data_IF_366226517803
#
_entry.id   IF_366226517803
#
_cell.length_a   1.000
_cell.length_b   1.000
_cell.length_c   1.000
_cell.angle_alpha   90.00
_cell.angle_beta   90.00
_cell.angle_gamma   90.00
#
_symmetry.space_group_name_H-M   'P 1'
#
loop_
_entity.id
_entity.type
_entity.pdbx_description
1 polymer ?
#
# COMPACT_ATOMS: atom_id res chain seq x y z
N UNK A 1 -3.67 -16.80 10.41
CA UNK A 1 -1.88 -16.27 10.62
C UNK A 1 -2.23 -15.05 10.24
N UNK A 2 -1.02 -14.02 11.05
CA UNK A 2 -0.77 -13.36 10.24
C UNK A 2 0.59 -12.53 10.01
N UNK A 3 0.96 -12.22 8.60
CA UNK A 3 2.13 -11.73 8.05
C UNK A 3 2.06 -10.28 7.59
N UNK A 4 2.93 -9.88 8.10
CA UNK A 4 3.32 -8.56 7.45
C UNK A 4 4.71 -7.93 6.48
N UNK A 5 4.45 -6.80 5.97
CA UNK A 5 5.76 -5.98 5.49
C UNK A 5 5.92 -4.68 5.70
N UNK A 6 6.59 -3.82 6.15
CA UNK A 6 6.86 -2.74 5.96
C UNK A 6 7.69 -2.42 4.93
N UNK A 7 6.69 -1.07 4.10
CA UNK A 7 7.27 -0.14 3.31
C UNK A 7 7.90 1.08 3.74
N UNK A 8 9.10 1.53 2.69
CA UNK A 8 9.20 3.33 3.35
C UNK A 8 9.28 3.54 1.91
N UNK A 9 8.76 5.01 1.85
CA UNK A 9 8.67 5.23 0.49
C UNK A 9 8.60 7.04 1.18
N UNK A 10 8.97 7.75 0.25
CA UNK A 10 8.73 9.28 0.41
C UNK A 10 7.58 10.00 -0.52
N UNK A 11 6.66 11.28 0.13
CA UNK A 11 6.03 12.31 -0.60
C UNK A 11 6.95 12.67 -2.30
N UNK A 12 5.95 13.29 -2.35
CA UNK A 12 6.50 14.24 -3.90
C UNK A 12 5.23 15.13 -4.14
N UNK A 13 6.10 16.61 -4.98
CA UNK A 13 4.98 17.54 -5.27
C UNK A 13 4.07 18.06 -6.11
N UNK A 14 4.42 16.89 -6.81
CA UNK A 14 3.36 15.87 -7.83
C UNK A 14 2.08 15.13 -7.10
N UNK A 15 2.18 14.71 -5.64
CA UNK A 15 0.92 13.74 -5.51
C UNK A 15 -0.04 14.58 -5.77
N UNK A 16 -1.11 13.65 -6.53
CA UNK A 16 -2.15 14.38 -6.52
C UNK A 16 -3.43 13.62 -5.87
N UNK A 17 -3.06 12.25 -6.07
CA UNK A 17 -4.06 10.89 -5.17
C UNK A 17 -5.44 11.38 -5.78
N UNK A 18 -5.82 11.27 -7.40
CA UNK A 18 -6.93 11.53 -7.47
C UNK A 18 -7.34 10.08 -8.21
N UNK A 19 -6.50 9.25 -8.74
CA UNK A 19 -7.31 7.66 -9.48
C UNK A 19 -8.27 7.52 -8.75
N UNK A 20 -9.20 7.25 -9.77
CA UNK A 20 -10.48 6.45 -9.00
C UNK A 20 -10.62 5.13 -8.97
N UNK A 21 -9.50 3.99 -9.00
CA UNK A 21 -9.76 2.72 -9.21
C UNK A 21 -8.31 2.04 -8.92
N UNK A 22 -6.76 2.55 -8.84
CA UNK A 22 -5.98 2.32 -8.09
C UNK A 22 -5.30 2.98 -7.21
N UNK A 23 -4.35 2.80 -6.19
CA UNK A 23 -3.25 3.22 -5.82
C UNK A 23 -1.81 2.55 -6.12
N UNK A 24 -1.07 3.55 -6.04
CA UNK A 24 0.41 3.00 -6.31
C UNK A 24 1.57 3.22 -5.51
N UNK A 25 2.24 2.82 -5.12
CA UNK A 25 3.56 3.01 -4.46
C UNK A 25 4.73 2.59 -5.55
N UNK A 26 6.25 3.40 -5.75
CA UNK A 26 6.61 2.73 -6.85
C UNK A 26 8.45 2.92 -6.26
N UNK A 27 9.32 2.40 -6.47
CA UNK A 27 10.80 2.62 -6.36
C UNK A 27 11.67 3.98 -7.07
N UNK A 28 10.51 4.48 -8.11
CA UNK A 28 11.15 5.35 -9.38
C UNK A 28 11.24 6.35 -8.58
N UNK A 29 12.37 7.73 -8.35
CA UNK A 29 12.46 8.61 -8.28
C UNK A 29 12.24 9.97 -8.53
N UNK A 30 11.13 9.99 -9.61
CA UNK A 30 10.51 11.10 -10.43
C UNK A 30 8.78 10.52 -10.48
N UNK A 31 8.22 11.54 -10.09
CA UNK A 31 6.68 11.66 -10.08
C UNK A 31 6.10 12.71 -10.92
N UNK A 32 5.39 11.96 -12.42
CA UNK A 32 4.46 13.52 -13.59
C UNK A 32 3.21 13.79 -12.62
N UNK A 33 3.20 15.31 -13.59
CA UNK A 33 1.48 15.31 -12.51
C UNK A 33 0.41 14.63 -13.22
N UNK A 34 0.55 13.94 -14.30
CA UNK A 34 -0.10 12.39 -14.82
C UNK A 34 -0.51 11.74 -14.03
N UNK A 35 0.68 10.95 -13.29
CA UNK A 35 1.23 10.00 -12.14
C UNK A 35 -0.43 9.98 -11.01
N UNK A 36 -1.36 10.18 -11.48
CA UNK A 36 -2.26 10.60 -10.02
C UNK A 36 -2.89 9.43 -9.12
N UNK A 37 -2.39 8.46 -10.10
CA UNK A 37 -2.39 7.10 -8.82
C UNK A 37 -1.31 7.24 -7.76
N UNK A 38 -0.10 7.40 -8.01
CA UNK A 38 0.94 7.24 -7.33
C UNK A 38 0.57 8.47 -5.66
N UNK A 39 1.47 7.55 -4.61
CA UNK A 39 1.28 8.33 -3.11
C UNK A 39 2.51 8.53 -2.77
N UNK A 40 3.27 7.67 -3.12
CA UNK A 40 4.85 7.70 -2.83
C UNK A 40 5.93 6.98 -3.97
N UNK A 41 6.95 7.70 -4.08
CA UNK A 41 8.06 7.55 -4.69
C UNK A 41 9.16 6.86 -3.88
N UNK A 42 10.28 6.38 -4.43
CA UNK A 42 11.43 5.85 -3.96
C UNK A 42 11.66 4.71 -2.35
N UNK A 43 10.90 4.12 -3.05
CA UNK A 43 10.01 2.67 -2.25
C UNK A 43 11.30 2.30 -2.18
N UNK A 44 11.40 1.67 -0.74
CA UNK A 44 12.32 0.41 -0.70
C UNK A 44 12.34 -0.67 -1.16
N UNK A 45 10.93 -0.92 -1.46
CA UNK A 45 10.17 -2.18 -2.19
C UNK A 45 9.72 -1.99 -3.46
N UNK A 46 9.64 -2.93 -4.48
CA UNK A 46 8.26 -3.11 -5.66
C UNK A 46 7.88 -4.51 -4.77
N UNK A 47 6.89 -5.07 -5.65
CA UNK A 47 5.72 -6.14 -5.20
C UNK A 47 7.01 -7.39 -5.83
N UNK A 48 7.64 -7.36 -6.44
CA UNK A 48 9.06 -8.74 -6.20
C UNK A 48 9.41 -8.33 -4.83
N UNK A 49 9.77 -7.52 -3.70
CA UNK A 49 10.43 -7.30 -3.15
C UNK A 49 10.03 -7.49 -1.26
N UNK A 50 8.25 -7.96 -1.71
CA UNK A 50 7.65 -8.72 -0.39
C UNK A 50 8.33 -9.70 -0.10
N UNK A 51 8.09 -10.02 1.38
CA UNK A 51 8.67 -11.23 1.54
C UNK A 51 7.67 -12.70 1.40
N UNK A 52 8.79 -13.18 1.35
CA UNK A 52 7.98 -14.52 0.96
C UNK A 52 7.13 -15.79 2.00
N UNK A 53 6.78 -14.82 3.11
CA UNK A 53 5.88 -15.34 3.88
C UNK A 53 4.36 -14.32 3.29
N UNK A 54 4.66 -13.51 3.46
CA UNK A 54 3.70 -12.42 2.99
C UNK A 54 3.19 -12.95 1.34
N UNK A 55 3.89 -12.88 0.21
CA UNK A 55 3.73 -13.24 -0.93
C UNK A 55 2.83 -14.59 -0.64
N UNK A 56 3.46 -15.54 -0.08
CA UNK A 56 2.62 -16.83 0.24
C UNK A 56 1.41 -16.62 0.52
N UNK A 57 0.66 -15.93 1.22
CA UNK A 57 -0.26 -15.15 1.90
C UNK A 57 -1.22 -14.34 0.51
N UNK A 58 -0.82 -13.28 -0.22
CA UNK A 58 -0.90 -12.56 -0.26
C UNK A 58 -1.66 -13.54 -1.91
N UNK A 59 -1.11 -14.96 -2.34
CA UNK A 59 -1.47 -15.74 -3.88
C UNK A 59 -2.47 -16.50 -3.34
N UNK A 60 -3.30 -16.10 -2.20
CA UNK A 60 -4.56 -17.17 -1.69
C UNK A 60 -6.14 -16.57 -2.34
N UNK A 61 -6.84 -17.14 -2.25
CA UNK A 61 -8.49 -16.54 -2.60
C UNK A 61 -8.98 -16.00 -1.47
N UNK A 62 -8.88 -16.68 -0.59
CA UNK A 62 -9.29 -16.09 0.88
C UNK A 62 -8.58 -15.47 1.79
N UNK A 63 -7.79 -14.59 1.23
CA UNK A 63 -6.53 -14.16 2.23
C UNK A 63 -7.24 -12.34 2.38
N UNK A 64 -7.46 -12.09 3.60
CA UNK A 64 -7.87 -10.78 3.58
C UNK A 64 -6.32 -9.96 3.92
N UNK A 65 -6.25 -8.84 3.20
CA UNK A 65 -5.28 -7.68 2.87
C UNK A 65 -5.67 -6.47 3.14
N UNK A 66 -4.65 -5.88 3.93
CA UNK A 66 -4.78 -4.29 4.76
C UNK A 66 -3.60 -4.01 3.91
N UNK A 67 -3.60 -2.24 3.89
CA UNK A 67 -2.90 -1.51 3.50
C UNK A 67 -2.62 -0.65 4.65
N UNK A 68 -1.72 -0.20 5.67
CA UNK A 68 -1.56 0.78 6.40
C UNK A 68 -1.01 1.59 5.81
N UNK A 69 -1.49 2.97 5.81
CA UNK A 69 -0.21 3.94 5.30
C UNK A 69 -0.20 5.13 6.67
N UNK A 70 0.97 5.26 7.17
CA UNK A 70 1.31 6.33 7.89
C UNK A 70 1.99 7.13 7.62
N UNK A 71 2.01 8.31 7.95
CA UNK A 71 2.52 9.59 7.12
C UNK A 71 2.32 10.37 8.64
N UNK A 72 3.69 11.25 9.44
CA UNK A 72 3.52 12.19 10.41
C UNK A 72 2.28 12.10 11.33
N UNK A 73 2.42 11.04 12.06
CA UNK A 73 0.85 10.51 12.80
C UNK A 73 -0.75 10.82 12.54
N UNK A 74 -0.63 10.76 11.37
CA UNK A 74 -1.75 10.75 10.34
C UNK A 74 -1.73 9.24 9.90
N UNK A 75 -3.35 8.29 9.97
CA UNK A 75 -2.80 6.62 9.91
C UNK A 75 -4.53 6.64 9.04
N UNK A 76 -4.27 5.85 7.72
CA UNK A 76 -5.08 5.46 6.46
C UNK A 76 -5.11 3.87 6.63
N UNK A 77 -6.47 3.62 6.69
CA UNK A 77 -6.65 1.66 6.50
C UNK A 77 -7.09 1.53 4.79
N UNK A 78 -6.95 0.86 4.23
CA UNK A 78 -6.86 0.51 2.72
C UNK A 78 -7.27 -1.13 3.03
N UNK A 79 -8.94 -1.56 2.96
CA UNK A 79 -9.15 -3.41 2.86
C UNK A 79 -9.13 -3.78 1.43
N UNK A 80 -8.87 -5.21 1.17
CA UNK A 80 -8.56 -5.61 0.23
C UNK A 80 -8.77 -7.16 -0.02
N UNK A 81 -8.23 -7.52 -0.94
CA UNK A 81 -8.55 -9.16 -0.98
C UNK A 81 -6.88 -9.59 -2.01
N UNK A 82 -6.33 -10.66 -1.46
CA UNK A 82 -5.66 -11.37 -2.30
C UNK A 82 -6.12 -12.17 -3.64
N UNK A 83 -5.00 -12.87 -4.30
CA UNK A 83 -5.76 -13.37 -5.07
C UNK A 83 -4.30 -14.44 -5.56
N UNK A 84 -5.03 -16.21 -5.60
CA UNK A 84 -3.64 -17.12 -5.97
C UNK A 84 -3.60 -16.82 -7.70
N UNK A 85 -3.96 -16.24 -8.76
CA UNK A 85 -3.42 -15.12 -9.52
C UNK A 85 -2.57 -14.12 -9.40
N UNK A 86 -1.97 -13.57 -8.11
CA UNK A 86 -1.48 -12.57 -8.09
C UNK A 86 0.31 -13.29 -8.31
N UNK A 87 1.32 -12.37 -9.44
CA UNK A 87 2.35 -12.31 -9.92
C UNK A 87 3.56 -12.11 -8.74
N UNK A 88 3.33 -10.54 -8.45
CA UNK A 88 4.53 -9.83 -7.29
C UNK A 88 5.57 -9.82 -8.23
N UNK A 89 5.57 -9.76 -9.40
CA UNK A 89 7.25 -10.32 -10.08
C UNK A 89 7.50 -8.75 -10.30
N UNK A 90 7.04 -7.64 -10.65
CA UNK A 90 7.59 -6.20 -10.53
C UNK A 90 8.66 -5.43 -9.73
N UNK A 91 9.96 -5.22 -9.78
CA UNK A 91 11.04 -4.72 -9.25
C UNK A 91 10.81 -3.36 -8.35
N UNK A 92 9.59 -2.92 -9.26
CA UNK A 92 9.67 -1.13 -9.01
C UNK A 92 8.00 -0.68 -8.27
N UNK A 93 7.36 -1.51 -8.62
CA UNK A 93 5.74 -0.94 -8.39
C UNK A 93 5.03 -2.16 -7.22
N UNK A 94 4.31 -1.22 -6.69
CA UNK A 94 3.03 -2.15 -6.24
C UNK A 94 1.98 -1.27 -6.01
N UNK A 95 1.09 -1.93 -6.72
CA UNK A 95 -0.29 -1.51 -7.09
C UNK A 95 -1.44 -1.77 -6.74
N UNK A 96 -2.43 -1.36 -5.78
CA UNK A 96 -3.88 -1.52 -4.89
C UNK A 96 -4.88 -1.06 -5.67
N UNK A 97 -5.99 -2.25 -6.20
CA UNK A 97 -6.90 -1.73 -7.28
C UNK A 97 -8.36 -2.30 -6.73
N UNK A 98 -9.03 -1.21 -6.98
CA UNK A 98 -10.62 -1.65 -6.21
C UNK A 98 -11.08 -2.78 -7.42
N UNK A 99 -10.65 -2.92 -8.63
CA UNK A 99 -11.21 -4.16 -9.55
C UNK A 99 -10.37 -5.32 -9.44
N UNK A 100 -10.41 -6.50 -9.94
CA UNK A 100 -9.96 -8.02 -9.81
C UNK A 100 -8.69 -7.60 -10.91
N UNK A 101 -8.41 -6.47 -11.80
CA UNK A 101 -7.63 -6.59 -12.74
C UNK A 101 -6.32 -7.10 -12.11
N UNK A 102 -5.19 -7.90 -12.93
CA UNK A 102 -3.87 -8.40 -12.23
C UNK A 102 -3.02 -8.23 -13.03
N UNK A 103 -2.10 -7.34 -13.00
CA UNK A 103 -0.56 -7.15 -13.57
C UNK A 103 0.49 -7.83 -12.72
N UNK A 104 1.99 -7.51 -12.57
CA UNK A 104 2.86 -8.06 -12.35
C UNK A 104 3.25 -7.60 -10.98
N UNK A 105 2.88 -6.16 -10.99
CA UNK A 105 2.75 -5.21 -9.80
C UNK A 105 1.83 -4.96 -8.99
N UNK A 106 1.11 -5.86 -9.18
CA UNK A 106 -0.68 -6.00 -8.36
C UNK A 106 -0.74 -6.60 -7.29
N UNK A 107 -0.40 -5.86 -5.84
CA UNK A 107 -0.62 -6.24 -4.55
C UNK A 107 -1.42 -6.75 -3.66
N UNK A 108 -2.49 -6.03 -4.43
CA UNK A 108 -4.11 -6.06 -3.35
C UNK A 108 -5.21 -5.46 -4.59
N UNK A 109 -6.25 -6.88 -4.60
CA UNK A 109 -7.40 -6.43 -5.79
C UNK A 109 -9.06 -6.26 -4.46
N UNK A 110 -9.55 -5.89 -5.43
CA UNK A 110 -10.90 -5.96 -4.44
C UNK A 110 -10.65 -4.88 -3.33
N UNK A 111 -9.87 -3.63 -3.35
CA UNK A 111 -9.74 -2.60 -2.73
C UNK A 111 -11.00 -1.68 -2.28
N UNK A 112 -11.29 -1.77 -1.17
CA UNK A 112 -12.23 -0.38 -0.43
C UNK A 112 -11.89 0.94 -1.14
N UNK A 113 -10.84 1.31 -0.60
CA UNK A 113 -10.06 2.90 -1.60
C UNK A 113 -9.52 2.59 -2.47
N UNK A 114 -9.10 3.77 -3.42
CA UNK A 114 -8.29 3.96 -4.24
C UNK A 114 -7.23 5.39 -4.02
N UNK A 115 -6.76 5.77 -4.68
CA UNK A 115 -5.92 6.95 -4.40
C UNK A 115 -6.94 8.07 -4.18
N UNK A 116 -7.38 8.55 -4.68
CA UNK A 116 -8.63 9.80 -4.41
C UNK A 116 -9.48 9.65 -2.74
N UNK A 117 -9.24 8.40 -2.41
CA UNK A 117 -10.24 7.40 -1.67
C UNK A 117 -9.23 8.11 -0.26
N UNK A 118 -7.95 8.37 -0.29
CA UNK A 118 -6.67 8.41 0.33
C UNK A 118 -7.23 9.88 1.78
N UNK A 119 -7.34 9.51 2.98
CA UNK A 119 -7.36 10.84 3.66
C UNK A 119 -6.58 12.24 2.91
N UNK A 120 -7.25 13.11 2.72
CA UNK A 120 -6.38 14.52 2.04
C UNK A 120 -5.41 15.05 2.91
N UNK A 121 -5.78 14.80 4.35
CA UNK A 121 -4.46 15.75 4.77
C UNK A 121 -3.08 14.77 4.62
N UNK A 122 -3.32 13.22 4.50
CA UNK A 122 -1.82 12.65 4.16
C UNK A 122 -1.52 13.20 2.99
N UNK A 123 -2.36 12.86 1.41
CA UNK A 123 -1.72 13.52 0.40
C UNK A 123 -1.50 14.69 0.43
N UNK A 124 -2.21 16.21 1.61
CA UNK A 124 -1.27 17.33 1.37
C UNK A 124 0.31 17.23 2.09
N UNK A 125 -0.06 16.38 2.79
CA UNK A 125 1.35 16.40 3.71
C UNK A 125 2.45 15.53 2.55
N UNK A 126 2.32 14.19 1.91
CA UNK A 126 2.78 13.79 0.85
C UNK A 126 3.60 14.78 -0.16
N UNK A 127 2.76 16.15 -0.39
CA UNK A 127 2.70 16.57 -1.68
C UNK A 127 3.55 18.01 -1.09
N UNK A 128 3.32 18.44 -0.22
CA UNK A 128 3.56 19.94 0.13
C UNK A 128 4.89 19.78 1.04
N UNK A 129 4.93 18.75 2.03
CA UNK A 129 5.83 18.48 2.50
C UNK A 129 7.31 17.48 2.21
N UNK A 130 6.71 17.06 1.51
CA UNK A 130 7.53 15.57 0.85
C UNK A 130 7.50 14.88 1.89
N UNK A 131 6.44 14.81 2.58
CA UNK A 131 6.82 13.70 3.87
C UNK A 131 7.55 12.10 3.72
N UNK A 132 8.45 12.05 4.82
CA UNK A 132 8.56 10.36 5.06
C UNK A 132 7.02 9.75 4.72
N UNK A 133 6.62 8.16 4.37
CA UNK A 133 5.44 7.36 4.30
C UNK A 133 6.06 6.08 4.56
N UNK A 134 5.47 5.51 5.75
CA UNK A 134 5.42 4.18 5.95
C UNK A 134 3.96 3.59 6.11
N UNK A 135 4.30 2.38 4.84
CA UNK A 135 3.17 1.38 4.55
C UNK A 135 3.27 0.10 5.09
N UNK A 136 2.23 -0.69 5.44
CA UNK A 136 2.28 -1.72 6.47
C UNK A 136 1.42 -2.51 5.45
N UNK A 137 1.80 -3.47 4.73
CA UNK A 137 1.14 -4.27 3.84
C UNK A 137 1.04 -5.48 5.11
N UNK A 138 -0.39 -5.49 5.40
CA UNK A 138 -0.81 -7.12 6.48
C UNK A 138 -1.57 -8.07 5.81
N UNK A 139 -1.66 -9.02 6.17
CA UNK A 139 -2.28 -10.42 5.18
C UNK A 139 -2.76 -11.04 6.45
N UNK A 140 -4.45 -11.52 6.36
CA UNK A 140 -4.54 -12.37 7.88
C UNK A 140 -5.62 -13.33 6.68
N UNK A 141 -5.90 -14.64 7.32
CA UNK A 141 -6.46 -15.61 7.17
C UNK A 141 -8.07 -15.62 7.37
N UNK A 142 -8.21 -14.61 8.36
CA UNK A 142 -9.32 -13.87 9.22
C UNK A 142 -9.36 -12.48 8.97
N UNK A 143 -10.72 -12.04 9.03
CA UNK A 143 -11.19 -10.57 8.95
C UNK A 143 -10.74 -9.78 10.27
N UNK A 144 -10.19 -9.54 9.90
CA UNK A 144 -9.52 -8.42 11.41
C UNK A 144 -10.19 -6.78 11.13
N UNK A 145 -10.40 -6.23 12.50
CA UNK A 145 -11.45 -5.28 13.19
C UNK A 145 -9.78 -4.24 13.15
N UNK A 146 -10.18 -3.19 12.99
CA UNK A 146 -9.18 -1.71 13.29
C UNK A 146 -8.31 -1.77 14.47
N UNK A 147 -8.95 -2.05 15.70
CA UNK A 147 -8.50 -2.18 16.46
C UNK A 147 -7.38 -3.32 16.91
N UNK A 148 -7.67 -4.58 16.18
CA UNK A 148 -6.37 -5.51 15.89
C UNK A 148 -5.50 -4.99 14.79
N UNK A 149 -5.84 -4.51 13.43
CA UNK A 149 -4.80 -3.61 12.29
C UNK A 149 -4.01 -2.59 13.28
N UNK A 150 -4.68 -2.09 14.08
CA UNK A 150 -3.63 -0.74 15.36
C UNK A 150 -3.06 -1.16 15.61
N UNK A 151 -3.17 -2.57 16.97
CA UNK A 151 -2.09 -3.23 17.34
C UNK A 151 -0.74 -3.73 17.31
N UNK A 152 -1.34 -4.05 15.89
CA UNK A 152 0.06 -4.93 14.92
C UNK A 152 0.86 -3.66 14.59
N UNK A 153 0.29 -2.43 13.80
CA UNK A 153 0.99 -1.70 13.64
C UNK A 153 1.68 -1.06 14.46
N UNK A 154 0.72 -0.52 15.84
CA UNK A 154 1.73 -0.32 17.01
C UNK A 154 3.10 -0.83 17.94
N UNK A 155 2.61 -2.10 17.56
CA UNK A 155 4.04 -3.05 17.97
C UNK A 155 4.67 -2.74 17.42
N UNK A 156 5.08 -2.64 15.62
CA UNK A 156 5.85 -2.46 14.96
C UNK A 156 6.88 -1.25 15.25
N UNK A 157 6.28 -0.65 15.65
CA UNK A 157 7.09 0.31 16.07
C UNK A 157 7.18 1.25 14.95
N UNK A 158 6.56 1.50 13.82
CA UNK A 158 6.99 2.06 12.38
C UNK A 158 7.84 3.76 12.49
N UNK A 159 7.75 4.13 13.48
CA UNK A 159 8.07 5.32 13.63
C UNK A 159 9.86 5.77 14.38
N UNK A 160 10.01 4.47 14.82
CA UNK A 160 11.70 4.25 15.47
C UNK A 160 12.38 4.08 13.99
#
# INVERSE_FOLDING_TARGET
>A
MIKFDVIKAKGHFNVRAKHRTTLEITKDDYLTPRGDCIIGILSDKGAKDISEETKKLLKRDETYVYLVIHVEGLTDIIRGRGSSKLKLTDPNRMIFRKSNYICEATVMINSDKSAKDINREIVRKLRTDQSNMVAILLTSDSPLKDEEILRVVINLNPVS
#
